data_IF_982854774521
#
_entry.id   IF_982854774521
#
_cell.length_a   1.000
_cell.length_b   1.000
_cell.length_c   1.000
_cell.angle_alpha   90.00
_cell.angle_beta   90.00
_cell.angle_gamma   90.00
#
_symmetry.space_group_name_H-M   'P 1'
#
loop_
_entity.id
_entity.type
_entity.pdbx_description
1 polymer ?
#
# COMPACT_ATOMS: atom_id res chain seq x y z
N UNK A 1 -28.64 1.07 -1.69
CA UNK A 1 -27.48 1.02 -0.37
C UNK A 1 -26.88 2.52 0.03
N UNK A 2 -26.78 2.75 1.19
CA UNK A 2 -26.31 4.09 1.77
C UNK A 2 -25.24 4.31 1.74
N UNK A 3 -24.27 5.02 1.33
CA UNK A 3 -22.72 5.52 0.92
C UNK A 3 -21.99 5.26 2.14
N UNK A 4 -22.88 5.13 3.14
CA UNK A 4 -21.92 4.64 4.51
C UNK A 4 -21.86 3.17 4.45
N UNK A 5 -23.29 2.53 3.83
CA UNK A 5 -22.83 1.75 4.28
C UNK A 5 -22.06 1.10 3.20
N UNK A 6 -21.88 1.29 1.89
CA UNK A 6 -20.52 1.09 1.12
C UNK A 6 -19.19 1.35 1.44
N UNK A 7 -19.19 2.18 2.22
CA UNK A 7 -17.96 2.60 2.58
C UNK A 7 -17.29 1.49 4.03
N UNK A 8 -18.28 1.12 4.46
CA UNK A 8 -18.36 0.57 5.83
C UNK A 8 -18.49 -0.82 5.44
N UNK A 9 -18.73 -1.22 4.34
CA UNK A 9 -18.64 -2.69 3.53
C UNK A 9 -16.96 -3.05 3.57
N UNK A 10 -16.56 -1.64 2.94
CA UNK A 10 -15.13 -1.99 2.02
C UNK A 10 -14.34 -2.35 3.38
N UNK A 11 -14.50 -1.23 4.11
CA UNK A 11 -13.73 -1.48 5.69
C UNK A 11 -13.93 -2.72 6.78
N UNK A 12 -15.04 -3.15 6.80
CA UNK A 12 -15.40 -4.13 7.62
C UNK A 12 -15.83 -5.69 7.25
N UNK A 13 -16.29 -5.36 5.74
CA UNK A 13 -16.22 -7.10 5.11
C UNK A 13 -15.34 -7.99 5.83
N UNK A 14 -15.26 -9.10 6.14
CA UNK A 14 -13.73 -10.03 6.32
C UNK A 14 -13.43 -10.10 4.71
N UNK A 15 -13.68 -9.79 3.73
CA UNK A 15 -12.94 -10.63 2.11
C UNK A 15 -12.74 -12.05 2.08
N UNK A 16 -12.17 -12.77 1.05
CA UNK A 16 -11.97 -14.12 1.26
C UNK A 16 -10.71 -13.99 0.17
N UNK A 17 -9.63 -14.75 0.42
CA UNK A 17 -9.41 -14.86 2.08
C UNK A 17 -9.76 -13.36 3.12
N UNK A 18 -9.67 -13.83 4.65
CA UNK A 18 -10.14 -12.90 5.58
C UNK A 18 -9.00 -11.39 5.19
N UNK A 19 -9.26 -10.15 4.92
CA UNK A 19 -8.18 -9.36 4.91
C UNK A 19 -7.90 -8.91 5.98
N UNK A 20 -7.15 -8.37 6.57
CA UNK A 20 -6.64 -7.46 7.51
C UNK A 20 -7.06 -6.29 7.99
N UNK A 21 -7.79 -5.66 8.80
CA UNK A 21 -8.56 -4.33 8.97
C UNK A 21 -7.22 -3.05 9.27
N UNK A 22 -7.86 -2.00 8.30
CA UNK A 22 -6.45 -1.09 8.81
C UNK A 22 -6.25 -0.46 10.10
N UNK A 23 -5.63 -0.10 10.21
CA UNK A 23 -5.29 0.79 11.59
C UNK A 23 -6.52 1.62 11.98
N UNK A 24 -7.13 1.45 13.18
CA UNK A 24 -8.19 2.34 13.51
C UNK A 24 -8.37 3.59 13.65
N UNK A 25 -7.09 4.63 13.54
CA UNK A 25 -6.94 5.90 13.55
C UNK A 25 -7.35 6.05 12.06
N UNK A 26 -6.65 5.38 10.64
CA UNK A 26 -6.49 5.30 9.48
C UNK A 26 -8.54 5.25 9.19
N UNK A 27 -8.89 4.12 9.44
CA UNK A 27 -10.29 3.70 9.41
C UNK A 27 -11.64 5.05 9.63
N UNK A 28 -10.76 5.20 11.18
CA UNK A 28 -12.01 6.43 11.66
C UNK A 28 -12.00 7.36 10.23
N UNK A 29 -10.70 8.09 9.96
CA UNK A 29 -10.58 9.33 9.20
C UNK A 29 -11.19 8.79 7.78
N UNK A 30 -11.24 7.41 7.34
CA UNK A 30 -11.94 7.42 5.99
C UNK A 30 -13.20 7.63 6.25
N UNK A 31 -13.46 7.36 7.28
CA UNK A 31 -15.20 7.34 7.58
C UNK A 31 -15.44 8.68 7.93
N UNK A 32 -14.91 9.71 8.63
CA UNK A 32 -14.97 11.35 8.14
C UNK A 32 -14.44 12.02 7.38
N UNK A 33 -14.03 11.59 6.45
CA UNK A 33 -13.45 12.35 4.64
C UNK A 33 -14.80 12.00 4.08
N UNK A 34 -15.69 10.76 4.31
CA UNK A 34 -16.36 9.80 3.41
C UNK A 34 -15.99 9.09 2.28
N UNK A 35 -15.02 9.01 2.78
CA UNK A 35 -13.91 8.33 1.75
C UNK A 35 -14.75 7.28 0.48
N UNK A 36 -13.83 7.24 -0.95
CA UNK A 36 -15.03 6.51 -1.62
C UNK A 36 -14.87 5.14 -1.42
N UNK A 37 -16.08 4.13 -1.23
CA UNK A 37 -15.54 2.88 -0.96
C UNK A 37 -14.69 2.18 -1.27
N UNK A 38 -14.73 2.44 -3.17
CA UNK A 38 -13.60 1.27 -3.98
C UNK A 38 -11.94 1.81 -3.17
N UNK A 39 -11.82 3.40 -2.84
CA UNK A 39 -10.14 3.58 -2.35
C UNK A 39 -10.08 2.94 -0.59
N UNK A 40 -11.32 2.80 -0.25
CA UNK A 40 -11.31 2.47 1.64
C UNK A 40 -11.11 0.52 0.72
N UNK A 41 -11.68 0.15 -0.12
CA UNK A 41 -11.11 -1.24 -0.65
C UNK A 41 -9.95 -1.66 -1.19
N UNK A 42 -9.28 -0.28 -1.94
CA UNK A 42 -8.12 -0.56 -2.58
C UNK A 42 -6.79 -0.63 -1.26
N UNK A 43 -6.90 0.63 -0.28
CA UNK A 43 -6.21 1.09 0.67
C UNK A 43 -6.30 -0.59 1.53
N UNK A 44 -6.99 -0.85 2.25
CA UNK A 44 -7.03 -2.37 2.95
C UNK A 44 -6.37 -3.40 2.21
N UNK A 45 -6.71 -3.81 0.62
CA UNK A 45 -5.81 -4.62 -0.12
C UNK A 45 -4.08 -4.26 0.29
N UNK A 46 -3.88 -3.21 -0.44
CA UNK A 46 -2.48 -2.54 -0.22
C UNK A 46 -2.20 -2.91 1.39
N UNK A 47 -2.57 -2.53 2.64
CA UNK A 47 -2.53 -2.97 3.72
C UNK A 47 -2.28 -4.38 3.89
N UNK A 48 -3.36 -5.24 3.51
CA UNK A 48 -2.78 -6.48 3.88
C UNK A 48 -1.49 -7.35 3.13
N UNK A 49 -1.56 -6.71 1.85
CA UNK A 49 -0.25 -7.37 1.22
C UNK A 49 0.79 -6.65 1.44
N UNK A 50 1.14 -5.56 2.52
CA UNK A 50 2.44 -4.91 3.07
C UNK A 50 2.43 -5.95 4.29
N UNK A 51 1.43 -6.77 5.10
CA UNK A 51 1.45 -7.27 5.94
C UNK A 51 2.18 -8.42 5.94
N UNK A 52 1.85 -9.31 4.51
CA UNK A 52 2.58 -10.41 4.07
C UNK A 52 4.05 -9.90 3.53
N UNK A 53 3.91 -8.79 3.22
CA UNK A 53 5.22 -8.22 2.36
C UNK A 53 6.51 -8.62 3.92
N UNK A 54 6.02 -7.50 4.86
CA UNK A 54 6.66 -7.07 5.87
C UNK A 54 6.84 -8.05 7.06
N UNK A 55 5.84 -9.64 7.22
CA UNK A 55 5.97 -10.30 8.15
C UNK A 55 7.38 -11.75 7.32
N UNK A 56 6.77 -11.75 5.70
CA UNK A 56 7.82 -12.31 5.17
C UNK A 56 9.28 -11.85 5.52
N UNK A 57 9.73 -10.64 5.20
CA UNK A 57 10.93 -9.58 5.19
C UNK A 57 11.59 -10.20 6.36
N UNK A 58 10.92 -9.49 7.42
CA UNK A 58 11.26 -10.01 9.12
C UNK A 58 11.62 -11.64 9.29
N UNK A 59 11.44 -12.50 8.50
CA UNK A 59 11.87 -14.15 8.48
C UNK A 59 12.98 -14.04 7.90
N UNK A 60 13.17 -13.67 6.77
CA UNK A 60 13.43 -14.33 5.97
C UNK A 60 14.90 -13.17 5.68
N UNK A 61 14.60 -12.06 5.90
CA UNK A 61 15.87 -11.04 5.62
C UNK A 61 15.76 -10.14 7.34
N UNK A 62 16.11 -11.00 8.54
CA UNK A 62 16.25 -10.38 9.38
C UNK A 62 16.70 -8.75 9.51
N UNK A 63 17.71 -9.10 9.18
CA UNK A 63 19.19 -8.06 9.10
C UNK A 63 18.85 -6.61 7.96
N UNK A 64 17.54 -6.90 7.74
CA UNK A 64 17.14 -5.43 7.08
C UNK A 64 16.51 -4.91 7.82
N UNK A 65 16.87 -3.23 8.41
CA UNK A 65 16.43 -2.60 9.39
C UNK A 65 15.30 -2.22 8.83
N UNK A 66 13.80 -1.85 8.78
CA UNK A 66 12.96 -1.12 8.59
C UNK A 66 11.67 -1.01 9.97
N UNK A 67 11.04 0.20 9.58
CA UNK A 67 9.96 0.45 10.73
C UNK A 67 8.89 -0.03 9.81
N UNK A 68 8.46 -1.50 10.58
CA UNK A 68 7.16 -2.48 9.98
C UNK A 68 6.04 -1.60 10.16
N UNK A 69 5.61 -0.82 11.48
CA UNK A 69 4.58 -0.13 11.41
C UNK A 69 4.41 1.51 10.69
N UNK A 70 5.37 1.75 10.29
CA UNK A 70 5.92 3.08 9.11
C UNK A 70 5.10 2.41 7.90
N UNK A 71 5.63 0.90 7.43
CA UNK A 71 5.23 0.38 5.99
C UNK A 71 3.34 0.15 6.16
N UNK A 72 2.75 -0.38 7.48
CA UNK A 72 1.69 -0.61 7.22
C UNK A 72 0.53 0.53 7.38
N UNK A 73 1.26 1.73 7.66
CA UNK A 73 0.60 2.98 7.91
C UNK A 73 0.73 3.35 7.06
N UNK A 74 1.83 3.98 5.96
CA UNK A 74 2.00 3.77 4.62
C UNK A 74 0.95 3.68 3.65
N UNK A 75 1.03 2.30 3.45
CA UNK A 75 0.21 1.19 2.53
C UNK A 75 -0.85 1.81 3.34
N UNK A 76 -1.40 2.01 4.26
CA UNK A 76 -3.13 1.68 4.56
C UNK A 76 -3.06 3.51 3.94
N UNK A 77 -2.39 4.44 3.74
CA UNK A 77 -2.92 5.70 3.22
C UNK A 77 -2.40 6.70 2.17
N UNK A 78 -1.47 5.61 1.30
CA UNK A 78 -0.52 6.06 0.42
C UNK A 78 -1.57 6.98 -0.55
N UNK A 79 -2.65 6.56 -0.83
CA UNK A 79 -3.82 7.01 -2.13
C UNK A 79 -4.64 7.78 -1.29
N UNK A 80 -4.47 8.88 -0.26
CA UNK A 80 -5.75 8.72 0.87
C UNK A 80 -6.52 10.29 -0.01
N UNK A 81 -5.19 11.07 -1.28
CA UNK A 81 -5.35 12.05 -1.81
C UNK A 81 -7.01 11.95 -2.79
N UNK A 82 -7.20 10.45 -2.98
CA UNK A 82 -7.98 10.11 -4.05
C UNK A 82 -9.32 10.26 -3.45
N UNK A 83 -9.79 10.75 -2.15
CA UNK A 83 -10.62 11.47 -1.55
C UNK A 83 -11.27 12.66 -1.77
N UNK A 84 -9.85 13.28 -2.49
CA UNK A 84 -10.22 15.20 -2.94
C UNK A 84 -10.08 14.77 -4.20
N UNK A 85 -9.11 13.79 -4.89
CA UNK A 85 -9.25 13.76 -6.63
C UNK A 85 -9.79 12.57 -6.78
N UNK A 86 -11.05 12.66 -6.66
CA UNK A 86 -11.89 11.22 -6.78
C UNK A 86 -11.95 10.55 -8.45
N UNK A 87 -11.33 11.36 -9.41
CA UNK A 87 -11.44 11.45 -10.53
C UNK A 87 -10.08 10.13 -11.17
N UNK A 88 -8.81 10.37 -10.47
CA UNK A 88 -7.79 9.20 -10.17
C UNK A 88 -8.40 7.73 -9.56
N UNK A 89 -9.50 7.39 -9.10
CA UNK A 89 -9.39 6.29 -8.70
C UNK A 89 -9.71 5.44 -10.13
N UNK A 90 -10.44 5.54 -11.13
CA UNK A 90 -10.10 5.28 -12.20
C UNK A 90 -9.22 5.73 -13.79
N UNK A 91 -8.87 6.97 -13.38
CA UNK A 91 -8.08 8.19 -14.55
C UNK A 91 -7.14 7.92 -13.99
N UNK A 92 -6.10 8.01 -14.93
CA UNK A 92 -4.86 8.36 -14.88
C UNK A 92 -4.79 9.71 -14.06
N UNK A 93 -3.59 10.06 -12.95
CA UNK A 93 -3.25 11.47 -12.86
C UNK A 93 -2.55 11.60 -11.21
N UNK A 94 -1.72 12.29 -10.84
CA UNK A 94 -0.81 12.32 -9.43
C UNK A 94 -1.60 14.02 -8.36
N UNK A 95 -2.58 14.58 -8.62
CA UNK A 95 -2.54 15.32 -8.04
C UNK A 95 -3.19 14.57 -6.64
N UNK A 96 -3.69 13.53 -6.48
CA UNK A 96 -3.52 12.91 -4.95
C UNK A 96 -2.73 13.08 -3.95
N UNK A 97 -1.74 13.06 -4.96
CA UNK A 97 0.11 13.07 -3.89
C UNK A 97 -0.13 13.77 -3.11
N UNK A 98 0.52 15.49 -3.31
CA UNK A 98 0.47 16.37 -2.51
C UNK A 98 -0.99 16.53 -1.96
N UNK A 99 -2.39 16.60 -2.35
CA UNK A 99 -3.58 16.73 -1.71
C UNK A 99 -3.74 15.66 -0.49
N UNK A 100 -2.77 14.12 -0.61
CA UNK A 100 -3.17 13.00 0.45
C UNK A 100 -2.21 13.54 1.64
N UNK A 101 -0.68 14.18 1.27
CA UNK A 101 0.07 14.61 2.21
C UNK A 101 -0.70 15.76 2.92
N UNK A 102 -1.29 16.57 2.25
CA UNK A 102 -1.51 18.03 3.26
C UNK A 102 -2.69 17.62 3.91
N UNK A 103 -3.76 17.04 2.95
CA UNK A 103 -5.11 16.26 4.38
C UNK A 103 -4.33 15.25 5.22
N UNK A 104 -3.20 14.48 5.02
CA UNK A 104 -2.64 13.76 6.65
C UNK A 104 -2.48 14.64 7.38
N UNK A 105 -1.21 16.02 7.39
CA UNK A 105 -0.83 16.95 7.97
C UNK A 105 -2.02 17.58 8.89
N UNK A 106 -3.01 18.45 8.17
CA UNK A 106 -3.89 18.83 8.69
C UNK A 106 -5.13 18.01 9.67
N UNK A 107 -4.84 16.67 9.51
CA UNK A 107 -5.66 15.84 10.81
C UNK A 107 -4.66 15.26 11.92
N UNK A 108 -3.49 16.11 11.58
CA UNK A 108 -2.93 15.58 13.07
C UNK A 108 -1.26 14.67 12.73
N UNK A 109 -1.53 14.20 11.58
CA UNK A 109 -0.48 13.45 11.45
C UNK A 109 1.46 14.24 10.84
N UNK A 110 1.99 13.44 11.61
CA UNK A 110 3.57 14.03 11.43
C UNK A 110 3.65 13.45 9.92
N UNK A 111 5.00 14.26 9.77
CA UNK A 111 5.14 14.68 8.11
C UNK A 111 5.67 13.58 7.46
N UNK A 112 6.72 12.66 8.90
CA UNK A 112 7.18 11.31 8.13
C UNK A 112 5.82 10.48 7.98
N UNK A 113 4.74 10.75 8.45
CA UNK A 113 3.48 10.09 7.92
C UNK A 113 2.87 10.06 6.80
N UNK A 114 2.60 11.25 6.83
CA UNK A 114 2.46 12.12 5.11
C UNK A 114 3.21 11.88 4.05
N UNK A 115 4.47 12.02 4.40
CA UNK A 115 5.76 11.85 2.87
C UNK A 115 4.83 10.50 2.29
N UNK A 116 4.03 9.23 2.85
CA UNK A 116 3.96 7.69 2.20
C UNK A 116 2.76 8.56 0.79
N UNK A 117 1.79 9.26 1.34
CA UNK A 117 1.18 9.99 0.56
C UNK A 117 1.53 11.01 -0.74
N UNK A 118 2.76 11.15 -0.98
CA UNK A 118 3.48 12.17 -1.68
C UNK A 118 4.03 11.06 -2.41
N UNK A 119 4.92 10.07 -2.00
CA UNK A 119 5.59 9.62 -2.75
C UNK A 119 6.27 8.14 -3.43
N UNK A 120 5.27 7.49 -3.24
CA UNK A 120 4.54 5.81 -3.39
C UNK A 120 4.81 5.85 -4.58
N UNK A 121 4.58 7.06 -5.81
CA UNK A 121 4.96 6.71 -7.14
C UNK A 121 6.31 6.94 -7.86
N UNK A 122 7.34 7.90 -6.55
CA UNK A 122 8.44 8.50 -7.20
C UNK A 122 9.95 7.69 -6.47
N UNK A 123 10.36 6.58 -7.00
CA UNK A 123 11.14 6.08 -5.87
C UNK A 123 12.82 5.86 -6.93
N UNK A 124 12.94 6.70 -7.93
CA UNK A 124 14.06 6.88 -8.79
C UNK A 124 14.92 8.24 -8.99
N UNK A 125 14.04 9.23 -7.48
CA UNK A 125 15.28 10.14 -7.29
C UNK A 125 14.74 10.26 -5.87
N UNK A 126 16.58 10.62 -5.77
CA UNK A 126 16.77 10.44 -4.14
C UNK A 126 16.62 9.42 -3.31
N UNK A 127 16.73 10.06 -1.82
CA UNK A 127 17.53 8.75 -1.45
C UNK A 127 15.91 7.95 -0.58
N UNK A 128 15.28 6.89 -1.07
CA UNK A 128 14.19 6.83 -1.10
C UNK A 128 14.49 5.80 -0.04
N UNK A 129 13.96 5.96 1.62
CA UNK A 129 13.69 5.07 2.63
C UNK A 129 13.65 3.28 1.96
N UNK A 130 13.61 2.33 2.94
CA UNK A 130 13.28 1.00 3.26
C UNK A 130 11.91 1.07 2.70
N UNK A 131 11.23 1.64 3.61
CA UNK A 131 9.79 1.60 3.96
C UNK A 131 9.17 2.09 2.60
N UNK A 132 9.48 3.44 2.25
CA UNK A 132 8.51 4.01 1.02
C UNK A 132 8.69 3.28 -0.36
N UNK A 133 9.95 2.21 -0.64
CA UNK A 133 10.04 1.10 -1.42
C UNK A 133 9.01 0.10 -0.74
N UNK A 134 8.96 -0.39 0.16
CA UNK A 134 7.75 -1.32 0.54
C UNK A 134 6.41 -1.02 0.59
N UNK A 135 6.42 0.29 0.68
CA UNK A 135 4.92 0.64 0.47
C UNK A 135 4.38 0.42 -1.17
N UNK A 136 5.62 1.57 -1.65
CA UNK A 136 4.93 1.49 -3.21
C UNK A 136 5.21 -0.41 -3.72
N UNK A 137 6.31 -1.11 -3.47
CA UNK A 137 6.17 -2.34 -3.71
C UNK A 137 4.46 -3.54 -3.65
N UNK A 138 4.15 -3.17 -2.44
CA UNK A 138 2.90 -3.25 -2.32
C UNK A 138 1.98 -3.18 -2.89
N UNK A 139 1.58 -1.26 -3.12
CA UNK A 139 0.84 -0.93 -4.27
C UNK A 139 1.14 -1.38 -5.75
N UNK A 140 2.23 -2.20 -6.33
CA UNK A 140 2.04 -3.19 -7.17
C UNK A 140 1.74 -4.50 -7.40
N UNK A 141 2.43 -4.79 -6.50
CA UNK A 141 1.96 -6.44 -6.51
C UNK A 141 0.70 -6.76 -6.18
N UNK A 142 -0.16 -5.98 -5.11
CA UNK A 142 -1.54 -6.47 -5.16
C UNK A 142 -2.42 -6.61 -5.97
N UNK A 143 -2.19 -6.31 -7.27
CA UNK A 143 -3.14 -6.18 -8.12
C UNK A 143 -1.80 -7.63 -9.73
N UNK A 144 -0.64 -7.56 -9.05
CA UNK A 144 0.11 -8.52 -9.43
C UNK A 144 0.98 -8.07 -10.38
N UNK A 145 0.98 -6.86 -10.24
CA UNK A 145 1.85 -5.66 -11.27
C UNK A 145 3.58 -6.02 -10.89
N UNK A 146 3.86 -6.16 -11.52
CA UNK A 146 6.16 -6.38 -11.65
C UNK A 146 6.24 -5.56 -11.95
N UNK A 147 7.56 -4.62 -11.65
CA UNK A 147 8.41 -3.31 -11.52
C UNK A 147 9.28 -3.92 -11.41
N UNK A 148 10.18 -4.03 -12.08
CA UNK A 148 11.75 -4.71 -12.44
C UNK A 148 12.55 -3.70 -11.70
N UNK A 149 12.78 -2.49 -11.69
CA UNK A 149 13.21 -0.78 -11.30
C UNK A 149 13.16 -1.00 -9.47
N UNK A 150 11.79 -1.22 -9.32
CA UNK A 150 11.30 -1.20 -7.73
C UNK A 150 12.09 -2.45 -7.25
N UNK A 151 11.82 -3.59 -7.92
CA UNK A 151 12.29 -5.01 -7.32
C UNK A 151 13.66 -4.89 -7.18
N UNK A 152 14.41 -4.60 -8.22
CA UNK A 152 15.74 -4.31 -8.05
C UNK A 152 16.37 -3.22 -6.84
N UNK A 153 15.96 -2.41 -6.80
CA UNK A 153 15.85 -1.64 -5.33
C UNK A 153 15.80 -2.37 -4.39
N UNK A 154 14.59 -3.28 -4.25
CA UNK A 154 14.07 -3.42 -2.78
C UNK A 154 15.26 -5.07 -2.72
N UNK A 155 15.86 -5.33 -3.76
CA UNK A 155 16.78 -6.86 -3.84
C UNK A 155 18.17 -6.32 -3.34
N UNK A 156 18.52 -5.02 -3.62
CA UNK A 156 19.72 -3.77 -3.41
C UNK A 156 19.53 -4.34 -2.14
N UNK A 157 18.70 -3.50 -0.92
CA UNK A 157 18.29 -3.61 0.48
C UNK A 157 18.60 -4.75 1.04
N UNK A 158 18.22 -6.17 0.70
CA UNK A 158 18.11 -7.43 0.84
C UNK A 158 19.26 -8.08 0.51
N UNK A 159 19.86 -8.02 -0.30
CA UNK A 159 21.11 -8.37 -0.55
C UNK A 159 22.63 -7.71 0.47
N UNK A 160 22.72 -6.45 0.68
CA UNK A 160 23.09 -5.38 1.53
C UNK A 160 23.20 -6.21 3.10
N UNK A 161 21.56 -6.01 3.13
CA UNK A 161 21.39 -6.50 4.23
C UNK A 161 21.94 -7.96 5.34
N UNK A 162 21.80 -8.84 4.39
CA UNK A 162 22.00 -10.58 4.72
C UNK A 162 23.53 -10.69 3.93
N UNK A 163 24.35 -9.90 3.55
CA UNK A 163 25.63 -10.49 3.07
C UNK A 163 25.40 -11.06 1.99
N UNK A 164 24.92 -11.38 0.99
CA UNK A 164 24.34 -12.38 -0.05
C UNK A 164 24.73 -11.50 -1.47
N UNK A 165 24.53 -12.08 -2.19
CA UNK A 165 24.64 -11.82 -3.61
C UNK A 165 23.41 -11.30 -4.35
N UNK A 166 23.33 -10.26 -5.23
CA UNK A 166 22.03 -9.95 -5.33
C UNK A 166 21.02 -10.98 -6.19
N UNK A 167 21.31 -11.94 -6.69
CA UNK A 167 20.92 -12.76 -7.16
C UNK A 167 19.84 -13.74 -6.65
N UNK A 168 20.48 -14.51 -5.27
CA UNK A 168 20.03 -14.71 -4.20
C UNK A 168 19.01 -13.94 -3.84
N UNK A 169 19.35 -12.67 -3.34
CA UNK A 169 18.12 -12.20 -2.97
C UNK A 169 16.90 -11.95 -3.84
N UNK A 170 17.36 -11.99 -5.01
CA UNK A 170 16.16 -11.94 -6.29
C UNK A 170 15.60 -12.95 -6.38
N UNK A 171 15.83 -13.59 -5.97
CA UNK A 171 14.85 -15.40 -6.51
C UNK A 171 14.35 -15.31 -5.12
N UNK A 172 14.76 -15.73 -3.83
CA UNK A 172 13.91 -15.10 -2.87
C UNK A 172 12.58 -13.89 -2.89
N UNK A 173 12.77 -13.01 -3.64
CA UNK A 173 11.99 -11.78 -3.52
C UNK A 173 10.63 -12.39 -4.44
N UNK A 174 11.35 -13.11 -6.16
CA UNK A 174 10.85 -13.28 -7.17
C UNK A 174 9.78 -13.92 -6.37
N UNK A 175 10.00 -15.10 -5.92
CA UNK A 175 9.31 -16.59 -5.30
C UNK A 175 8.17 -15.96 -4.45
N UNK A 176 8.35 -14.59 -3.79
CA UNK A 176 7.37 -14.49 -2.95
C UNK A 176 6.33 -13.19 -3.83
N UNK A 177 6.94 -12.57 -4.03
CA UNK A 177 5.84 -11.52 -5.09
C UNK A 177 5.50 -12.79 -6.12
N UNK A 178 5.66 -13.26 -6.96
CA UNK A 178 4.93 -15.02 -7.37
C UNK A 178 3.86 -15.23 -6.84
N UNK A 179 3.78 -16.18 -5.60
CA UNK A 179 2.50 -16.20 -4.32
C UNK A 179 1.84 -14.91 -4.20
N UNK A 180 2.11 -13.73 -3.79
CA UNK A 180 1.42 -12.57 -3.76
C UNK A 180 0.72 -12.11 -5.02
N UNK A 181 1.03 -12.81 -6.13
CA UNK A 181 0.42 -12.30 -7.29
C UNK A 181 -0.57 -13.56 -7.76
N UNK A 182 -0.53 -14.85 -7.16
CA UNK A 182 -1.28 -15.61 -7.22
C UNK A 182 -3.20 -15.74 -7.00
N UNK A 183 -3.19 -14.36 -5.55
CA UNK A 183 -3.98 -13.60 -5.08
C UNK A 183 -4.72 -12.60 -5.90
N UNK A 184 -3.96 -12.16 -6.99
CA UNK A 184 -4.47 -10.52 -7.59
C UNK A 184 -5.95 -10.89 -8.11
N UNK A 185 -6.47 -11.81 -9.42
CA UNK A 185 -7.49 -11.79 -9.31
C UNK A 185 -8.71 -11.47 -8.23
N UNK A 186 -8.70 -12.21 -7.22
CA UNK A 186 -9.58 -12.28 -6.47
C UNK A 186 -9.73 -11.18 -5.66
N UNK A 187 -8.11 -10.45 -5.32
CA UNK A 187 -8.56 -8.70 -4.82
C UNK A 187 -8.63 -7.92 -5.89
N UNK A 188 -8.43 -8.29 -6.88
CA UNK A 188 -9.17 -7.11 -8.22
C UNK A 188 -10.78 -7.27 -8.20
N UNK A 189 -11.54 -8.19 -8.34
CA UNK A 189 -12.66 -8.79 -7.93
C UNK A 189 -13.24 -8.09 -6.80
N UNK A 190 -12.84 -8.24 -5.70
CA UNK A 190 -13.22 -7.44 -4.15
C UNK A 190 -13.24 -5.95 -4.43
N UNK A 191 -11.95 -5.18 -5.22
CA UNK A 191 -11.67 -3.86 -5.11
C UNK A 191 -13.32 -3.60 -6.09
N UNK A 192 -13.60 -4.46 -7.32
CA UNK A 192 -14.29 -3.98 -8.34
C UNK A 192 -15.87 -3.83 -7.59
N UNK A 193 -16.35 -4.64 -6.79
CA UNK A 193 -17.41 -4.75 -5.93
C UNK A 193 -17.73 -3.47 -5.31
N UNK A 194 -16.79 -2.20 -5.18
CA UNK A 194 -17.14 -1.47 -4.45
C UNK A 194 -16.87 0.06 -5.64
N UNK A 195 -18.27 0.98 -5.35
CA UNK A 195 -18.11 1.64 -6.52
C UNK A 195 -16.90 3.08 -6.29
N UNK A 196 -16.50 3.89 -7.38
CA UNK A 196 -15.52 4.88 -7.28
C UNK A 196 -16.41 6.30 -6.65
N UNK A 197 -17.47 6.43 -6.90
CA UNK A 197 -18.76 7.26 -6.80
C UNK A 197 -19.76 6.96 -5.86
N UNK A 198 -20.18 8.08 -4.92
CA UNK A 198 -21.13 7.99 -4.35
C UNK A 198 -22.50 7.42 -4.78
#
# INVERSE_FOLDING_TARGET
>A
MSRNDALSRALDTPGDPPLRPLPPTVSALLRALAAPPRLAAHLRLVHDVAHELADWLAGHCPGLAFDREAVLFGAATHDIGKTVHTAELGGPGSEHEPAGRELLLAHGFTERQARFAATHAAWGEGTVSTEELLVSLADKVWKGKRVQDLEDLVVGRMAGAAGVERWEAYLELDGLLGRIAEGADGRLDFQAAFPVHA
#
